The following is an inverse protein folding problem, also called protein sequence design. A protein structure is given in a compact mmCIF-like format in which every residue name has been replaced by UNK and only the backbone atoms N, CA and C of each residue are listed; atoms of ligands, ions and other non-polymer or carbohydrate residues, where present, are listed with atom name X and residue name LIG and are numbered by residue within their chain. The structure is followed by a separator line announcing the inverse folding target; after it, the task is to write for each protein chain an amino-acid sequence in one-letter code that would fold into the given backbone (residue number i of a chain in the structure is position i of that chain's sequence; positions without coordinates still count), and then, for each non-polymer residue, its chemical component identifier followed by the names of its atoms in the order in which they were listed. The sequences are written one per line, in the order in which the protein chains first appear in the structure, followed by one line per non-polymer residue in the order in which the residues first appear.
data_IF_279046674164
#
_entry.id   IF_279046674164
#
_cell.length_a   1.000
_cell.length_b   1.000
_cell.length_c   1.000
_cell.angle_alpha   90.00
_cell.angle_beta   90.00
_cell.angle_gamma   90.00
#
_symmetry.space_group_name_H-M   'P 1'
#
loop_
_entity.id
_entity.type
_entity.pdbx_description
1 polymer ?
#
# COMPACT_ATOMS: atom_id res chain seq x y z
N UNK A 1 -18.35 9.97 -1.50
CA UNK A 1 -17.58 9.16 -1.32
C UNK A 1 -17.62 8.18 -0.24
N UNK A 2 -17.44 8.41 0.66
CA UNK A 2 -17.39 8.00 2.19
C UNK A 2 -17.94 7.66 2.43
N UNK A 3 -19.23 8.46 2.61
CA UNK A 3 -20.69 7.97 3.06
C UNK A 3 -21.46 6.71 1.97
N UNK A 4 -21.11 6.63 0.94
CA UNK A 4 -21.39 5.66 0.12
C UNK A 4 -20.79 4.55 -0.01
N UNK A 5 -19.52 4.44 0.41
CA UNK A 5 -18.57 3.53 0.66
C UNK A 5 -18.50 2.85 1.89
N UNK A 6 -18.71 3.42 2.56
CA UNK A 6 -19.17 2.67 4.48
C UNK A 6 -20.51 3.32 4.87
N UNK A 7 -21.32 3.24 4.18
CA UNK A 7 -22.78 3.08 4.27
C UNK A 7 -23.44 2.41 3.55
N UNK A 8 -23.57 2.90 2.76
CA UNK A 8 -24.33 2.36 1.24
C UNK A 8 -23.84 0.87 1.07
N UNK A 9 -22.56 0.96 -0.18
CA UNK A 9 -21.86 -0.35 0.21
C UNK A 9 -21.42 -1.60 1.32
N UNK A 10 -21.48 -0.53 3.10
CA UNK A 10 -21.15 -1.06 3.76
C UNK A 10 -19.48 -1.81 3.60
N UNK A 11 -18.26 -1.30 2.55
CA UNK A 11 -17.19 -1.77 2.86
C UNK A 11 -16.70 -1.44 4.07
N UNK A 12 -15.32 -2.28 4.48
CA UNK A 12 -14.34 -1.91 5.65
C UNK A 12 -13.12 -1.31 5.53
N UNK A 13 -12.77 -1.13 4.65
CA UNK A 13 -12.22 -0.51 3.72
C UNK A 13 -12.00 -0.12 2.04
N UNK A 14 -11.65 1.12 1.61
CA UNK A 14 -11.72 1.63 0.80
C UNK A 14 -9.82 2.15 0.33
N UNK A 15 -9.50 2.13 -1.27
CA UNK A 15 -8.20 2.59 -1.56
C UNK A 15 -8.67 4.39 -2.31
N UNK A 16 -7.44 5.35 -1.72
CA UNK A 16 -8.10 6.69 -2.40
C UNK A 16 -6.42 7.04 -2.71
N UNK A 17 -6.99 7.72 -3.88
CA UNK A 17 -5.54 8.95 -4.64
C UNK A 17 -5.56 10.00 -3.88
N UNK A 18 -4.73 10.28 -3.36
CA UNK A 18 -4.17 11.65 -2.04
C UNK A 18 -3.59 12.81 -3.15
N UNK A 19 -3.87 12.87 -4.15
CA UNK A 19 -3.19 13.72 -5.32
C UNK A 19 -3.71 15.03 -5.09
N UNK A 20 -5.27 14.97 -4.38
CA UNK A 20 -5.54 16.28 -3.56
C UNK A 20 -5.34 16.71 -2.23
N UNK A 21 -4.40 16.16 -1.41
CA UNK A 21 -3.86 16.11 -0.17
C UNK A 21 -4.78 16.01 0.80
N UNK A 22 -4.63 16.44 2.27
CA UNK A 22 -5.74 16.17 3.15
C UNK A 22 -6.69 15.91 2.62
N UNK A 23 -7.52 17.17 2.55
CA UNK A 23 -8.80 17.60 2.37
C UNK A 23 -10.12 16.67 1.75
N UNK A 24 -8.80 16.07 0.43
CA UNK A 24 -9.46 14.63 0.16
C UNK A 24 -10.08 13.26 0.71
N UNK A 25 -9.02 13.30 1.46
CA UNK A 25 -9.16 12.25 2.62
C UNK A 25 -9.84 12.10 4.05
N UNK A 26 -9.71 13.41 4.47
CA UNK A 26 -10.31 14.19 5.61
C UNK A 26 -12.07 13.63 5.95
N UNK A 27 -12.75 13.29 4.77
CA UNK A 27 -14.22 12.93 4.86
C UNK A 27 -13.88 11.50 5.37
N UNK A 28 -13.00 10.76 5.04
CA UNK A 28 -13.11 8.98 5.15
C UNK A 28 -12.85 9.12 6.66
N UNK A 29 -11.31 9.85 7.11
CA UNK A 29 -10.82 9.55 8.19
C UNK A 29 -12.24 10.23 9.43
N UNK A 30 -13.05 10.52 9.47
CA UNK A 30 -14.41 10.53 10.32
C UNK A 30 -15.00 9.20 10.59
N UNK A 31 -14.63 8.35 9.69
CA UNK A 31 -15.24 6.50 9.94
C UNK A 31 -13.93 6.03 10.74
N UNK A 32 -14.05 6.41 11.85
CA UNK A 32 -12.29 5.91 12.79
C UNK A 32 -12.49 3.76 12.71
N UNK A 33 -13.47 3.44 12.89
CA UNK A 33 -13.17 2.14 12.50
C UNK A 33 -13.56 1.60 11.31
N UNK A 34 -13.50 2.19 9.89
CA UNK A 34 -13.00 2.11 8.77
C UNK A 34 -11.68 2.31 8.01
N UNK A 35 -11.17 1.51 7.51
CA UNK A 35 -9.74 1.88 6.65
C UNK A 35 -9.37 2.60 5.58
N UNK A 36 -8.75 3.10 5.15
CA UNK A 36 -8.29 4.08 3.52
C UNK A 36 -7.03 3.31 3.97
N UNK A 37 -6.85 3.26 2.37
CA UNK A 37 -5.37 2.70 2.04
C UNK A 37 -5.06 3.52 0.39
N UNK A 38 -4.01 4.91 1.08
CA UNK A 38 -3.25 5.98 0.21
C UNK A 38 -2.53 5.00 -0.80
N UNK A 39 -2.98 5.18 -2.09
CA UNK A 39 -2.04 5.08 -3.50
C UNK A 39 -0.50 5.92 -2.95
N UNK A 40 0.41 5.23 -3.14
CA UNK A 40 1.90 5.43 -2.96
C UNK A 40 2.64 5.28 -3.63
N UNK A 41 3.25 3.66 -3.96
CA UNK A 41 3.84 3.42 -5.12
C UNK A 41 3.23 1.85 -5.63
N UNK A 42 2.53 2.54 -7.08
CA UNK A 42 2.06 1.40 -7.62
C UNK A 42 3.06 0.41 -8.12
N UNK A 43 2.10 -0.79 -9.26
CA UNK A 43 3.08 -1.49 -9.37
C UNK A 43 2.77 -1.72 -11.23
N UNK A 44 2.26 -0.68 -11.63
CA UNK A 44 1.49 -0.82 -12.95
C UNK A 44 3.14 0.15 -13.53
N UNK A 45 3.56 -0.35 -14.97
CA UNK A 45 4.67 0.05 -15.89
C UNK A 45 4.89 1.34 -15.59
N UNK A 46 3.76 2.27 -16.33
CA UNK A 46 3.74 3.90 -15.60
C UNK A 46 3.46 4.32 -14.30
N UNK A 47 3.56 4.11 -13.38
CA UNK A 47 3.81 4.69 -12.05
C UNK A 47 4.78 5.20 -11.86
N UNK A 48 6.18 5.06 -12.59
CA UNK A 48 7.25 5.79 -13.03
C UNK A 48 7.16 7.37 -13.34
N UNK A 49 6.33 7.96 -14.33
CA UNK A 49 5.57 9.39 -14.68
C UNK A 49 5.79 10.05 -14.03
N UNK A 50 5.19 9.47 -12.78
CA UNK A 50 4.62 11.24 -11.97
C UNK A 50 5.01 10.58 -10.53
N UNK A 51 5.15 8.97 -9.85
CA UNK A 51 5.35 8.82 -8.59
C UNK A 51 7.17 8.83 -8.33
N UNK A 52 8.39 8.94 -9.19
CA UNK A 52 9.47 8.78 -9.38
C UNK A 52 9.86 10.30 -9.79
N UNK A 53 9.27 11.16 -10.21
CA UNK A 53 9.51 12.79 -9.98
C UNK A 53 9.96 12.62 -8.88
N UNK A 54 11.08 13.64 -8.87
CA UNK A 54 12.03 14.15 -7.73
C UNK A 54 11.21 15.90 -7.78
N UNK A 55 10.73 15.70 -6.27
CA UNK A 55 10.64 17.92 -6.15
C UNK A 55 10.93 17.81 -5.09
N UNK A 56 10.96 18.94 -4.86
CA UNK A 56 11.26 19.71 -3.85
C UNK A 56 10.25 20.23 -2.73
N UNK A 57 9.67 20.98 -1.74
CA UNK A 57 8.87 21.72 -0.95
C UNK A 57 9.48 23.06 -0.88
N UNK A 58 9.45 24.37 -1.66
CA UNK A 58 10.25 25.35 -1.08
C UNK A 58 9.15 25.85 0.09
N UNK A 59 9.64 25.98 1.49
CA UNK A 59 8.91 26.60 2.81
C UNK A 59 9.24 28.13 3.18
N UNK A 60 8.10 28.66 3.59
CA UNK A 60 8.35 30.37 3.93
C UNK A 60 9.00 31.31 3.04
N UNK A 61 8.65 30.66 1.34
CA UNK A 61 8.80 31.67 0.05
C UNK A 61 7.46 32.23 0.13
N UNK A 62 7.29 34.08 0.36
CA UNK A 62 6.26 34.82 -0.12
C UNK A 62 6.10 34.78 -1.26
N UNK A 63 4.68 34.83 -1.65
CA UNK A 63 4.12 34.92 -2.32
C UNK A 63 4.98 36.25 -3.64
N UNK A 64 5.24 37.10 -2.54
CA UNK A 64 5.68 38.37 -3.40
C UNK A 64 6.75 38.27 -4.15
N UNK A 65 7.74 37.02 -3.69
CA UNK A 65 9.77 36.60 -4.45
C UNK A 65 9.41 36.95 -5.52
N UNK A 66 10.16 37.46 -6.32
CA UNK A 66 10.47 37.43 -7.84
C UNK A 66 11.69 36.57 -7.86
N UNK A 67 12.70 36.60 -6.89
CA UNK A 67 13.56 35.73 -7.61
C UNK A 67 14.04 34.90 -6.10
N UNK A 68 14.38 33.52 -5.91
CA UNK A 68 15.07 32.86 -4.50
C UNK A 68 15.94 31.82 -5.44
N UNK A 69 16.93 31.85 -4.40
CA UNK A 69 18.28 31.20 -4.87
C UNK A 69 18.47 30.48 -3.79
N UNK A 70 18.41 28.84 -4.29
CA UNK A 70 18.63 27.65 -3.17
C UNK A 70 20.41 27.30 -3.37
N UNK A 71 21.14 27.47 -2.53
CA UNK A 71 22.63 26.86 -2.83
C UNK A 71 23.07 25.24 -2.57
N UNK A 72 21.64 24.72 -1.67
CA UNK A 72 21.71 23.24 -2.12
C UNK A 72 20.03 22.70 -1.48
N UNK A 73 19.35 22.13 -2.14
CA UNK A 73 18.19 21.53 -2.08
C UNK A 73 18.41 20.23 -1.92
N UNK A 74 17.71 18.97 -1.11
CA UNK A 74 17.24 17.87 -0.83
C UNK A 74 15.96 17.16 -1.97
N UNK A 75 16.17 17.26 -2.93
CA UNK A 75 14.75 16.32 -4.15
C UNK A 75 14.80 15.18 -3.28
N UNK A 76 13.23 14.86 -3.15
CA UNK A 76 12.68 12.98 -2.66
C UNK A 76 11.52 12.52 -3.79
N UNK A 77 12.16 12.15 -4.09
CA UNK A 77 10.87 11.09 -5.27
C UNK A 77 8.78 11.29 -4.97
N UNK A 78 8.20 11.90 -5.51
CA UNK A 78 7.23 11.94 -4.87
C UNK A 78 6.24 10.99 -3.97
N UNK A 79 6.42 9.08 -4.43
CA UNK A 79 6.43 8.24 -3.59
C UNK A 79 6.64 8.54 -1.92
N UNK A 80 8.14 9.53 -1.84
CA UNK A 80 8.61 9.35 -0.95
C UNK A 80 7.33 11.12 0.21
N UNK A 81 7.16 11.90 -0.66
CA UNK A 81 6.72 12.97 -0.50
C UNK A 81 5.11 11.98 -0.07
N UNK A 82 4.69 11.45 -0.45
CA UNK A 82 3.31 10.87 0.04
C UNK A 82 3.85 10.44 1.31
N UNK A 83 4.47 9.44 1.28
CA UNK A 83 5.03 9.00 2.71
C UNK A 83 4.78 9.36 4.04
N UNK A 84 5.96 10.80 3.24
CA UNK A 84 5.84 11.55 4.75
C UNK A 84 4.87 12.47 5.16
N UNK A 85 3.79 12.78 4.37
CA UNK A 85 2.34 13.06 4.16
C UNK A 85 1.58 11.76 5.06
N UNK A 86 1.93 10.58 4.96
CA UNK A 86 0.60 9.67 5.24
C UNK A 86 1.38 9.54 6.66
N UNK A 87 2.69 9.92 7.18
CA UNK A 87 3.18 9.44 8.85
C UNK A 87 2.57 10.73 9.45
N UNK A 88 2.35 11.98 8.89
CA UNK A 88 2.21 13.23 9.36
C UNK A 88 0.88 13.38 9.43
N UNK A 89 -0.20 12.86 8.58
CA UNK A 89 -1.56 12.18 8.55
C UNK A 89 -1.87 11.71 9.95
N UNK A 90 -0.92 10.32 9.88
CA UNK A 90 -1.72 9.21 10.68
C UNK A 90 -1.44 9.76 12.63
N UNK A 91 -0.44 10.87 12.77
CA UNK A 91 -0.17 11.42 14.16
C UNK A 91 -1.15 11.16 15.27
N UNK A 92 -2.49 11.83 14.59
CA UNK A 92 -3.38 12.16 16.00
C UNK A 92 -4.59 11.31 15.34
N UNK A 93 -4.34 10.17 15.01
CA UNK A 93 -5.50 9.11 14.52
C UNK A 93 -5.55 8.23 15.47
N UNK A 94 -7.16 7.62 15.57
CA UNK A 94 -7.03 6.33 16.91
C UNK A 94 -6.00 5.34 16.94
N UNK A 95 -5.53 4.36 17.33
CA UNK A 95 -4.43 3.49 17.85
C UNK A 95 -5.00 2.45 17.98
N UNK A 96 -4.94 1.56 16.66
CA UNK A 96 -5.59 -0.28 17.16
C UNK A 96 -4.10 -0.81 17.12
N UNK A 97 -3.66 -0.94 17.97
CA UNK A 97 -2.65 -2.11 18.58
C UNK A 97 -1.36 -1.52 18.02
N UNK A 98 -1.09 -0.41 17.71
CA UNK A 98 0.56 0.45 17.33
C UNK A 98 0.09 0.51 15.57
N UNK A 99 -1.50 0.44 15.03
CA UNK A 99 -1.82 0.91 13.68
C UNK A 99 -2.85 2.01 13.85
N UNK A 100 -2.84 2.78 12.58
CA UNK A 100 -3.70 3.69 12.32
C UNK A 100 -4.79 2.86 11.41
N UNK A 101 -6.22 3.46 11.10
CA UNK A 101 -7.05 3.33 10.21
C UNK A 101 -6.76 3.88 8.85
N UNK A 102 -5.23 4.70 9.01
CA UNK A 102 -4.78 5.38 7.77
C UNK A 102 -3.30 4.21 7.32
N UNK A 103 -3.98 3.45 6.11
CA UNK A 103 -2.68 2.50 5.07
C UNK A 103 -2.33 3.18 3.88
N UNK A 104 -1.94 1.94 3.12
CA UNK A 104 -0.39 2.83 2.38
C UNK A 104 -0.75 1.58 1.47
N UNK A 105 -0.77 2.24 0.02
CA UNK A 105 -0.68 0.75 -1.01
C UNK A 105 0.70 0.96 -1.54
N UNK A 106 0.91 -0.24 -1.67
CA UNK A 106 2.93 0.11 -2.35
C UNK A 106 2.63 -1.67 -2.64
N UNK A 107 2.84 -1.42 -4.31
CA UNK A 107 3.07 -2.48 -5.19
C UNK A 107 4.70 -3.54 -4.83
N UNK A 108 4.17 -4.91 -4.90
CA UNK A 108 5.60 -5.32 -4.83
C UNK A 108 6.39 -5.98 -6.06
N UNK A 109 6.58 -5.09 -6.72
CA UNK A 109 7.51 -5.31 -8.41
C UNK A 109 8.44 -4.33 -7.60
N UNK A 110 8.43 -3.57 -6.70
CA UNK A 110 9.34 -2.65 -5.96
C UNK A 110 9.60 -2.78 -4.94
N UNK A 111 10.81 -3.55 -4.54
CA UNK A 111 10.95 -3.99 -3.23
C UNK A 111 11.94 -2.13 -2.34
N UNK A 112 12.59 -2.19 -2.91
CA UNK A 112 13.47 -1.31 -2.22
C UNK A 112 12.76 -0.32 -2.01
N UNK A 113 11.66 0.23 -2.64
CA UNK A 113 11.15 1.33 -2.36
C UNK A 113 9.90 0.67 -1.41
N UNK A 114 9.25 -0.25 -0.91
CA UNK A 114 8.54 -1.23 -0.55
C UNK A 114 9.58 -1.13 1.14
N UNK A 115 10.42 -1.18 1.10
CA UNK A 115 11.52 -0.93 2.17
C UNK A 115 11.29 0.14 2.61
N UNK A 116 11.51 1.15 1.84
CA UNK A 116 12.07 2.74 2.46
C UNK A 116 10.78 3.10 3.14
N UNK A 117 9.69 2.81 2.53
CA UNK A 117 8.32 3.35 2.44
C UNK A 117 7.61 2.65 4.07
N UNK A 118 7.96 1.22 4.45
CA UNK A 118 7.63 0.79 5.45
C UNK A 118 8.64 1.48 6.92
N UNK A 119 9.63 1.97 6.84
CA UNK A 119 10.48 2.81 7.48
C UNK A 119 9.94 4.22 7.71
N UNK A 120 8.95 4.51 6.94
CA UNK A 120 8.69 6.09 6.84
C UNK A 120 7.07 5.83 8.26
N UNK A 121 5.77 4.57 6.96
CA UNK A 121 4.86 4.32 7.73
C UNK A 121 4.80 2.99 8.60
N UNK A 122 5.25 3.71 9.62
CA UNK A 122 5.42 2.48 10.73
C UNK A 122 3.91 2.35 11.45
N UNK A 123 3.14 2.97 11.16
CA UNK A 123 1.84 2.88 12.32
C UNK A 123 0.37 2.38 10.88
N UNK A 124 1.36 2.17 9.44
CA UNK A 124 0.43 1.87 8.26
C UNK A 124 0.56 0.40 7.93
N UNK A 125 -0.56 -0.04 7.90
CA UNK A 125 -1.00 -1.67 7.32
C UNK A 125 -0.45 -1.26 5.60
N UNK A 126 0.44 -1.85 5.22
CA UNK A 126 0.80 -1.72 3.67
C UNK A 126 -0.33 -2.79 2.82
N UNK A 127 -1.05 -2.51 1.97
CA UNK A 127 -1.86 -3.44 0.81
C UNK A 127 -0.53 -3.63 -0.39
N UNK A 128 -0.18 -5.17 -0.67
CA UNK A 128 0.87 -4.87 -1.56
C UNK A 128 -0.09 -5.73 -2.94
N UNK A 129 -0.11 -4.91 -3.30
CA UNK A 129 -0.71 -5.86 -5.06
C UNK A 129 0.30 -5.84 -5.76
N UNK A 130 0.37 -7.09 -6.46
CA UNK A 130 0.79 -7.25 -7.61
C UNK A 130 1.89 -8.65 -7.61
N UNK A 131 1.68 -9.31 -6.41
CA UNK A 131 2.45 -10.80 -6.29
C UNK A 131 1.96 -11.64 -7.09
N UNK A 132 2.59 -12.64 -7.87
CA UNK A 132 2.48 -13.55 -8.53
C UNK A 132 2.46 -13.07 -9.98
N UNK A 133 0.86 -12.49 -10.43
CA UNK A 133 0.95 -12.35 -12.05
C UNK A 133 1.47 -11.13 -12.39
N UNK A 134 2.15 -9.78 -11.60
CA UNK A 134 3.12 -9.27 -12.27
C UNK A 134 4.33 -9.63 -11.98
N UNK A 135 4.80 -10.41 -11.39
CA UNK A 135 6.43 -11.42 -11.59
C UNK A 135 6.89 -11.18 -10.07
N UNK A 136 6.06 -10.26 -9.06
CA UNK A 136 6.52 -10.57 -7.63
C UNK A 136 6.75 -11.50 -7.15
N UNK A 137 7.60 -11.79 -6.49
CA UNK A 137 7.73 -13.47 -5.11
C UNK A 137 7.89 -12.93 -3.94
N UNK A 138 7.67 -14.11 -3.33
CA UNK A 138 7.74 -14.33 -1.88
C UNK A 138 8.83 -13.02 -1.13
N UNK A 139 9.81 -13.26 -1.75
CA UNK A 139 11.02 -11.93 -1.29
C UNK A 139 11.10 -10.83 -1.36
N UNK A 140 10.62 -10.49 -2.50
CA UNK A 140 10.16 -9.05 -3.06
C UNK A 140 9.36 -8.04 -1.82
N UNK A 141 8.56 -8.71 -1.26
CA UNK A 141 7.47 -8.37 -0.66
C UNK A 141 7.75 -8.14 1.39
N UNK A 142 8.40 -9.21 1.79
CA UNK A 142 8.45 -9.64 2.72
C UNK A 142 9.04 -7.99 3.63
N UNK A 143 9.98 -6.76 2.81
CA UNK A 143 9.82 -5.52 3.54
C UNK A 143 8.64 -5.18 3.90
N UNK A 144 7.72 -5.18 3.85
CA UNK A 144 6.13 -4.67 3.85
C UNK A 144 5.50 -5.70 5.27
N UNK A 145 6.08 -6.46 5.69
CA UNK A 145 6.14 -6.92 7.18
C UNK A 145 6.73 -6.59 8.40
N UNK A 146 6.56 -6.18 9.23
CA UNK A 146 7.14 -6.65 10.60
C UNK A 146 7.56 -8.05 11.04
N UNK A 147 8.59 -8.18 11.53
CA UNK A 147 9.87 -9.07 12.50
C UNK A 147 8.40 -10.26 12.78
N UNK A 148 6.80 -9.80 13.47
CA UNK A 148 5.89 -11.11 13.70
C UNK A 148 4.70 -10.60 12.93
N UNK A 149 5.50 -10.50 11.73
CA UNK A 149 4.42 -10.82 10.16
C UNK A 149 3.51 -10.64 10.16
N UNK A 150 2.77 -9.04 11.20
CA UNK A 150 1.78 -8.00 10.88
C UNK A 150 1.99 -7.18 10.11
N UNK A 151 1.42 -6.41 9.31
CA UNK A 151 1.53 -4.90 8.90
C UNK A 151 1.52 -5.00 7.47
N UNK A 152 1.67 -6.38 6.93
CA UNK A 152 1.50 -6.44 5.26
C UNK A 152 0.29 -6.92 4.97
N UNK A 153 -0.91 -6.52 3.73
CA UNK A 153 -1.87 -7.67 3.37
C UNK A 153 -1.64 -7.43 2.17
N UNK A 154 -1.23 -9.27 1.61
CA UNK A 154 -1.03 -9.12 0.11
C UNK A 154 -2.26 -9.57 -0.60
N UNK A 155 -2.26 -8.71 -1.69
CA UNK A 155 -3.55 -8.72 -2.55
C UNK A 155 -3.01 -9.76 -3.99
N UNK A 156 -3.60 -11.05 -4.38
CA UNK A 156 -3.54 -11.67 -5.28
C UNK A 156 -4.78 -12.40 -5.85
N UNK A 157 -5.15 -11.86 -6.85
CA UNK A 157 -6.46 -12.00 -7.46
C UNK A 157 -6.80 -12.99 -8.54
N UNK A 158 -5.91 -12.90 -9.49
CA UNK A 158 -6.44 -14.11 -10.90
C UNK A 158 -5.46 -15.10 -10.95
N UNK A 159 -4.64 -14.97 -9.72
CA UNK A 159 -4.32 -16.10 -9.34
C UNK A 159 -4.54 -17.45 -8.29
N UNK A 160 -5.51 -16.95 -7.79
CA UNK A 160 -6.16 -17.50 -7.06
C UNK A 160 -7.82 -17.74 -7.34
N UNK A 161 -8.50 -17.21 -8.04
CA UNK A 161 -9.98 -17.12 -9.13
C UNK A 161 -9.47 -17.93 -10.12
N UNK A 162 -8.14 -18.11 -10.81
CA UNK A 162 -8.21 -19.08 -11.47
C UNK A 162 -7.74 -20.42 -11.16
N UNK A 163 -6.85 -20.45 -10.51
CA UNK A 163 -6.15 -21.66 -9.58
C UNK A 163 -6.80 -22.80 -10.53
N UNK A 164 -7.61 -23.28 -10.09
CA UNK A 164 -8.37 -24.91 -10.70
C UNK A 164 -7.81 -24.90 -11.95
N UNK A 165 -7.44 -24.17 -13.21
CA UNK A 165 -7.38 -24.00 -14.62
C UNK A 165 -5.81 -24.00 -14.87
N UNK A 166 -4.77 -23.65 -13.84
CA UNK A 166 -3.58 -23.90 -14.02
C UNK A 166 -3.26 -25.36 -14.04
N UNK A 167 -3.74 -26.44 -13.65
CA UNK A 167 -3.44 -27.72 -13.69
C UNK A 167 -4.73 -28.50 -14.25
N UNK A 168 -4.34 -29.83 -14.35
CA UNK A 168 -5.55 -30.95 -14.28
C UNK A 168 -6.07 -31.53 -13.17
N UNK A 169 -5.68 -30.66 -11.85
CA UNK A 169 -5.70 -31.46 -10.90
C UNK A 169 -7.35 -31.14 -10.31
N UNK A 170 -7.87 -30.24 -11.02
CA UNK A 170 -9.31 -29.74 -10.72
C UNK A 170 -10.16 -29.71 -11.61
N UNK A 171 -11.27 -29.61 -11.65
CA UNK A 171 -12.69 -29.19 -12.55
C UNK A 171 -12.60 -27.74 -12.16
N UNK A 172 -13.74 -27.00 -12.98
CA UNK A 172 -14.00 -26.28 -12.96
C UNK A 172 -15.05 -25.88 -11.74
N UNK A 173 -15.15 -27.19 -11.81
CA UNK A 173 -16.42 -27.46 -10.27
C UNK A 173 -15.67 -27.22 -8.60
N UNK A 174 -14.51 -27.39 -8.50
CA UNK A 174 -14.05 -27.48 -7.77
C UNK A 174 -12.98 -26.08 -7.82
N UNK A 175 -13.66 -24.96 -8.03
CA UNK A 175 -12.47 -23.72 -7.79
C UNK A 175 -12.55 -23.56 -6.82
N UNK A 176 -13.36 -23.64 -5.93
CA UNK A 176 -12.97 -23.02 -4.12
C UNK A 176 -12.25 -23.97 -3.50
N UNK A 177 -12.08 -25.23 -3.98
CA UNK A 177 -10.89 -25.97 -3.29
C UNK A 177 -9.94 -26.20 -4.23
N UNK A 178 -9.79 -25.46 -5.12
CA UNK A 178 -8.63 -25.03 -5.67
C UNK A 178 -8.02 -23.43 -5.26
N UNK A 179 -8.55 -22.66 -5.08
CA UNK A 179 -8.76 -21.63 -4.72
C UNK A 179 -8.11 -21.43 -3.11
N UNK A 180 -8.53 -22.17 -2.33
CA UNK A 180 -8.28 -22.50 -1.18
C UNK A 180 -6.73 -22.79 -1.03
N UNK A 181 -6.66 -24.40 -1.31
CA UNK A 181 -5.23 -24.46 -1.44
C UNK A 181 -4.34 -23.72 -1.90
N UNK A 182 -4.38 -23.38 -3.33
CA UNK A 182 -3.44 -21.80 -3.57
C UNK A 182 -3.51 -20.76 -2.66
N UNK A 183 -4.28 -20.36 -2.07
CA UNK A 183 -4.38 -19.56 -0.63
C UNK A 183 -2.82 -20.19 0.24
N UNK A 184 -3.68 -21.24 0.38
CA UNK A 184 -2.22 -21.85 1.70
C UNK A 184 -1.11 -22.27 1.38
N UNK A 185 -0.61 -22.34 -0.52
CA UNK A 185 0.42 -22.64 -0.89
C UNK A 185 1.01 -21.12 -0.65
N UNK A 186 0.26 -20.51 -1.13
CA UNK A 186 0.92 -18.62 -0.81
C UNK A 186 1.36 -18.14 -0.11
N UNK A 187 0.37 -18.46 1.23
CA UNK A 187 0.69 -18.60 2.95
C UNK A 187 2.09 -18.48 3.28
N UNK A 188 2.23 -20.63 2.77
CA UNK A 188 3.02 -21.29 3.05
C UNK A 188 4.88 -20.78 2.95
N UNK A 189 4.47 -19.88 1.73
CA UNK A 189 5.79 -19.51 0.82
C UNK A 189 5.85 -18.06 1.60
N UNK A 190 4.86 -17.30 1.44
CA UNK A 190 5.24 -15.99 2.40
C UNK A 190 5.67 -16.23 3.60
N UNK A 191 5.54 -16.85 4.62
CA UNK A 191 5.40 -17.23 6.02
C UNK A 191 7.23 -17.34 6.06
N UNK A 192 7.45 -18.53 5.34
CA UNK A 192 8.88 -18.72 5.09
C UNK A 192 9.78 -17.77 4.82
N UNK A 193 9.51 -17.22 3.70
CA UNK A 193 10.42 -15.95 3.80
C UNK A 193 10.40 -14.40 4.72
N UNK A 194 9.19 -14.33 5.23
CA UNK A 194 9.07 -13.21 6.28
C UNK A 194 9.78 -13.65 7.41
N UNK A 195 10.10 -15.37 7.86
CA UNK A 195 10.47 -16.23 8.90
C UNK A 195 9.89 -16.24 10.17
N UNK A 196 8.27 -16.69 10.00
CA UNK A 196 7.35 -17.07 10.95
C UNK A 196 7.08 -18.48 10.80
N UNK A 197 7.41 -19.31 11.72
CA UNK A 197 6.80 -20.35 12.23
C UNK A 197 5.71 -20.67 12.33
N UNK A 198 5.02 -20.85 10.75
CA UNK A 198 3.72 -21.65 10.69
C UNK A 198 3.70 -23.38 11.40
#
# INVERSE_FOLDING_TARGET
YAYSMFKNFNSDACTINAYFGFDGIKPFLKYKERGIFILVKTSNPSSIEFQDLFSVKLVNISPEISEYRVKKTLLKRNYIHMAELIRDWSTNLTDFSGFTNLGTVVGATYPQELKIIREIVKNSIILIPGYGAQGAQASDIKHGFFKNGIGGIINSSRGIIYAYSKTKKYSPEQFGKASRNEILDINKRINKEIGIKT
#
